data_IF_628699205769
#
_entry.id   IF_628699205769
#
_cell.length_a   1.000
_cell.length_b   1.000
_cell.length_c   1.000
_cell.angle_alpha   90.00
_cell.angle_beta   90.00
_cell.angle_gamma   90.00
#
_symmetry.space_group_name_H-M   'P 1'
#
loop_
_entity.id
_entity.type
_entity.pdbx_description
1 polymer ?
#
# COMPACT_ATOMS: atom_id res chain seq x y z
N UNK A 1 23.26 9.29 -8.27
CA UNK A 1 23.37 8.00 -6.81
C UNK A 1 22.40 6.43 -7.32
N UNK A 2 22.73 5.81 -6.72
CA UNK A 2 22.35 4.21 -6.84
C UNK A 2 21.25 4.50 -5.94
N UNK A 3 19.87 4.24 -6.83
CA UNK A 3 18.69 3.86 -5.99
C UNK A 3 18.40 2.79 -4.85
N UNK A 4 17.52 2.98 -3.97
CA UNK A 4 17.50 1.79 -3.12
C UNK A 4 16.00 0.99 -3.80
N UNK A 5 16.43 -0.41 -3.71
CA UNK A 5 15.35 -1.17 -3.52
C UNK A 5 14.14 -0.93 -2.70
N UNK A 6 12.87 -0.74 -3.17
CA UNK A 6 11.57 -0.26 -2.12
C UNK A 6 10.72 -1.16 -2.92
N UNK A 7 9.53 -1.70 -1.66
CA UNK A 7 8.48 -2.75 -2.29
C UNK A 7 7.49 -2.15 -1.59
N UNK A 8 5.83 -2.39 -2.03
CA UNK A 8 4.72 -2.55 -1.40
C UNK A 8 4.72 -3.06 0.17
N UNK A 9 3.98 -1.84 1.30
CA UNK A 9 3.79 -2.56 2.16
C UNK A 9 2.83 -3.92 2.71
N UNK A 10 3.15 -5.12 2.56
CA UNK A 10 2.53 -6.32 2.79
C UNK A 10 0.95 -6.20 4.22
N UNK A 11 1.66 -5.33 5.26
CA UNK A 11 0.37 -5.28 6.01
C UNK A 11 -0.18 -4.49 6.35
N UNK A 12 0.11 -3.16 4.90
CA UNK A 12 -1.70 -2.77 4.52
C UNK A 12 -2.88 -3.06 3.67
N UNK A 13 -2.08 -4.82 3.05
CA UNK A 13 -3.35 -5.82 2.55
C UNK A 13 -3.44 -6.93 3.51
N UNK A 14 -2.48 -7.25 4.11
CA UNK A 14 -3.14 -8.42 5.16
C UNK A 14 -4.64 -7.95 5.66
N UNK A 15 -4.81 -7.14 6.36
CA UNK A 15 -6.24 -7.23 7.05
C UNK A 15 -7.17 -6.67 6.15
N UNK A 16 -6.87 -6.58 5.01
CA UNK A 16 -8.37 -6.61 3.82
C UNK A 16 -8.58 -7.62 3.31
N UNK A 17 -7.08 -8.30 3.24
CA UNK A 17 -7.33 -9.93 2.49
C UNK A 17 -8.09 -10.75 3.76
N UNK A 18 -7.69 -10.54 4.79
CA UNK A 18 -8.36 -10.62 5.87
C UNK A 18 -10.03 -11.02 6.36
N UNK A 19 -10.19 -9.79 6.67
CA UNK A 19 -11.46 -9.01 6.26
C UNK A 19 -12.64 -10.00 4.95
N UNK A 20 -11.84 -10.37 3.79
CA UNK A 20 -12.90 -10.75 3.00
C UNK A 20 -12.78 -11.85 2.36
N UNK A 21 -11.19 -12.76 2.90
CA UNK A 21 -10.98 -14.27 2.18
C UNK A 21 -12.05 -15.01 2.21
N UNK A 22 -13.14 -14.90 2.95
CA UNK A 22 -14.48 -16.12 3.18
C UNK A 22 -15.74 -15.40 1.98
N UNK A 23 -15.65 -14.84 1.43
CA UNK A 23 -17.18 -14.08 0.81
C UNK A 23 -16.20 -13.05 -0.27
N UNK A 24 -14.83 -13.51 -0.80
CA UNK A 24 -14.79 -12.19 -2.01
C UNK A 24 -13.85 -13.26 -2.68
N UNK A 25 -13.49 -13.24 -3.86
CA UNK A 25 -12.48 -13.43 -4.85
C UNK A 25 -11.79 -12.07 -5.51
N UNK A 26 -10.23 -12.90 -5.14
CA UNK A 26 -9.23 -11.53 -5.75
C UNK A 26 -8.74 -11.57 -6.69
N UNK A 27 -8.63 -10.53 -7.58
CA UNK A 27 -8.19 -10.03 -8.71
C UNK A 27 -6.89 -9.33 -9.07
N UNK A 28 -5.41 -10.18 -8.99
CA UNK A 28 -4.45 -9.11 -8.88
C UNK A 28 -3.50 -8.47 -9.96
N UNK A 29 -3.44 -7.49 -9.70
CA UNK A 29 -2.92 -6.59 -10.59
C UNK A 29 -2.27 -5.54 -10.23
N UNK A 30 -0.98 -5.57 -11.08
CA UNK A 30 0.02 -4.61 -11.23
C UNK A 30 -0.21 -3.29 -12.91
N UNK A 31 0.71 -2.10 -12.73
CA UNK A 31 0.11 -1.71 -13.97
C UNK A 31 1.21 -2.07 -15.29
N UNK A 32 2.30 -3.27 -15.08
CA UNK A 32 2.37 -3.84 -16.32
C UNK A 32 2.44 -5.36 -16.18
N UNK A 33 1.87 -5.73 -15.10
CA UNK A 33 1.46 -7.57 -15.15
C UNK A 33 2.90 -7.80 -14.73
N UNK A 34 3.82 -7.39 -14.11
CA UNK A 34 4.96 -7.91 -13.46
C UNK A 34 4.51 -8.23 -12.10
N UNK A 35 5.30 -9.06 -11.04
CA UNK A 35 5.34 -9.31 -9.78
C UNK A 35 5.49 -8.10 -9.12
N UNK A 36 5.02 -7.42 -8.11
CA UNK A 36 5.26 -6.45 -6.89
C UNK A 36 6.21 -7.05 -6.29
N UNK A 37 6.85 -6.39 -5.52
CA UNK A 37 8.01 -6.92 -4.38
C UNK A 37 7.72 -6.14 -3.17
N UNK A 38 7.67 -6.83 -2.57
CA UNK A 38 7.30 -6.87 -1.16
C UNK A 38 8.25 -6.10 -0.20
N UNK A 39 8.33 -5.42 0.15
CA UNK A 39 9.28 -4.27 1.27
C UNK A 39 9.40 -5.17 2.44
N UNK A 40 10.88 -5.98 2.63
CA UNK A 40 11.10 -6.12 4.08
C UNK A 40 10.90 -4.97 5.08
N UNK A 41 11.21 -4.18 5.34
CA UNK A 41 10.71 -3.13 6.17
C UNK A 41 9.76 -2.93 7.00
N UNK A 42 8.64 -3.64 6.21
CA UNK A 42 7.29 -3.86 6.08
C UNK A 42 6.86 -4.78 7.24
N UNK A 43 7.62 -5.68 7.06
CA UNK A 43 7.51 -6.82 7.99
C UNK A 43 8.09 -6.18 9.83
N UNK A 44 8.63 -4.98 10.27
CA UNK A 44 8.68 -4.97 11.37
C UNK A 44 7.84 -4.79 12.19
N UNK A 45 7.35 -5.76 13.13
CA UNK A 45 6.27 -5.52 14.56
C UNK A 45 5.73 -4.17 14.67
N UNK A 46 6.06 -3.22 14.98
CA UNK A 46 5.80 -1.82 15.05
C UNK A 46 4.68 -1.84 13.85
N UNK A 47 4.94 -1.94 12.58
CA UNK A 47 3.40 -1.49 11.81
C UNK A 47 2.68 -2.04 11.89
N UNK A 48 2.44 -3.52 12.13
CA UNK A 48 1.46 -4.55 12.67
C UNK A 48 0.86 -4.09 14.13
N UNK A 49 1.06 -2.79 14.68
CA UNK A 49 0.32 -2.77 16.09
C UNK A 49 -0.56 -1.40 15.92
N UNK A 50 -1.20 -1.35 14.47
CA UNK A 50 -2.49 -0.27 14.06
C UNK A 50 -2.27 0.84 15.19
N UNK A 51 -3.64 0.89 15.78
CA UNK A 51 -4.11 2.01 16.66
C UNK A 51 -2.76 2.25 17.51
N UNK A 52 -1.89 1.20 18.02
CA UNK A 52 -0.83 1.72 18.83
C UNK A 52 0.45 1.90 18.38
N UNK A 53 0.39 1.96 17.35
CA UNK A 53 2.03 1.62 16.54
C UNK A 53 2.48 3.00 16.89
N UNK A 54 2.11 4.20 17.34
CA UNK A 54 3.06 5.32 17.75
C UNK A 54 3.63 5.11 19.22
N UNK A 55 2.78 4.08 20.16
CA UNK A 55 3.67 3.39 21.18
C UNK A 55 4.77 2.68 21.28
N UNK A 56 4.36 1.49 20.63
CA UNK A 56 4.99 0.26 19.95
C UNK A 56 6.27 0.82 18.83
N UNK A 57 5.96 1.27 17.96
CA UNK A 57 7.20 1.95 17.43
C UNK A 57 8.40 2.57 18.24
N UNK A 58 7.85 3.64 19.16
CA UNK A 58 8.42 4.74 20.08
C UNK A 58 9.66 4.01 21.32
N UNK A 59 8.63 2.55 21.39
CA UNK A 59 9.43 1.44 23.08
C UNK A 59 10.64 0.72 21.69
N UNK A 60 9.60 0.45 20.42
CA UNK A 60 11.25 -0.83 19.81
C UNK A 60 12.28 0.11 19.42
N UNK A 61 12.20 1.36 18.95
CA UNK A 61 13.22 2.11 18.64
C UNK A 61 14.25 2.23 20.01
N UNK A 62 14.05 2.22 20.98
CA UNK A 62 15.04 2.39 21.92
C UNK A 62 15.37 0.78 22.38
N UNK A 63 14.05 -0.10 22.41
CA UNK A 63 14.38 -1.42 22.90
C UNK A 63 16.18 -2.03 21.85
N UNK A 64 15.52 -1.64 20.51
CA UNK A 64 16.21 -2.49 19.20
C UNK A 64 17.76 -1.94 19.33
N UNK A 65 18.10 -0.68 19.86
CA UNK A 65 19.51 0.33 20.49
C UNK A 65 20.23 -0.84 22.20
N UNK A 66 19.17 -1.30 22.47
CA UNK A 66 19.62 -1.81 24.26
C UNK A 66 20.41 -2.76 23.80
N UNK A 67 21.73 -2.59 24.92
CA UNK A 67 22.99 -3.90 24.44
C UNK A 67 22.67 -5.25 25.08
N UNK A 68 21.01 -5.23 25.49
CA UNK A 68 20.78 -6.56 26.44
C UNK A 68 20.05 -7.00 25.40
N UNK A 69 19.36 -6.38 24.04
CA UNK A 69 18.28 -6.80 23.43
C UNK A 69 18.02 -8.32 22.65
N UNK A 70 17.02 -9.04 22.91
CA UNK A 70 17.39 -9.91 22.24
C UNK A 70 15.93 -10.46 21.40
N UNK A 71 15.58 -11.09 20.31
CA UNK A 71 14.79 -11.12 19.21
C UNK A 71 13.91 -12.28 19.96
N UNK A 72 14.14 -12.95 21.11
CA UNK A 72 13.18 -14.04 21.96
C UNK A 72 12.64 -13.05 22.61
N UNK A 73 13.22 -11.93 23.34
CA UNK A 73 12.71 -11.14 24.38
C UNK A 73 11.44 -10.40 24.19
N UNK A 74 11.64 -9.58 22.60
CA UNK A 74 11.14 -8.38 22.02
C UNK A 74 10.30 -9.33 21.59
N UNK A 75 10.05 -10.65 21.17
CA UNK A 75 9.05 -11.04 20.60
C UNK A 75 8.16 -11.53 21.85
N UNK A 76 8.45 -12.00 22.72
CA UNK A 76 7.79 -12.62 23.98
C UNK A 76 7.49 -11.29 24.29
N UNK A 77 7.47 -10.44 24.46
CA UNK A 77 6.85 -8.98 24.39
C UNK A 77 5.57 -8.24 23.59
N UNK A 78 6.06 -8.89 22.69
CA UNK A 78 4.37 -8.27 21.76
C UNK A 78 4.20 -9.58 21.17
N UNK A 79 3.77 -10.86 22.11
CA UNK A 79 3.05 -12.07 21.15
C UNK A 79 1.71 -11.93 20.65
N UNK A 80 0.73 -10.78 20.87
CA UNK A 80 -0.16 -10.67 19.90
C UNK A 80 0.46 -10.20 18.01
N UNK A 81 1.12 -9.73 18.05
CA UNK A 81 2.19 -8.96 16.67
C UNK A 81 2.51 -10.05 16.49
N UNK A 82 3.18 -10.57 16.83
CA UNK A 82 4.13 -11.86 16.22
C UNK A 82 2.90 -12.92 15.79
N UNK A 83 1.67 -13.27 16.38
CA UNK A 83 0.80 -13.60 15.74
C UNK A 83 -0.07 -13.28 14.61
N UNK A 84 -0.23 -11.66 14.98
CA UNK A 84 -0.82 -11.02 13.74
C UNK A 84 0.17 -11.17 12.63
N UNK A 85 1.30 -10.85 12.46
CA UNK A 85 2.50 -10.80 11.18
C UNK A 85 2.56 -12.15 10.98
N UNK A 86 2.40 -13.12 11.22
CA UNK A 86 1.99 -14.77 10.99
C UNK A 86 1.19 -15.28 10.09
N UNK A 87 0.03 -14.84 10.63
CA UNK A 87 -1.54 -14.62 10.05
C UNK A 87 -1.09 -14.09 8.62
N UNK A 88 -1.11 -12.71 8.75
CA UNK A 88 -0.86 -12.07 7.78
C UNK A 88 0.32 -12.47 6.50
N UNK A 89 1.11 -12.94 6.92
CA UNK A 89 2.21 -14.22 5.99
C UNK A 89 1.58 -14.91 5.50
N UNK A 90 0.37 -15.80 6.16
CA UNK A 90 -0.38 -16.61 5.50
C UNK A 90 -1.48 -16.45 4.66
N UNK A 91 -2.15 -14.99 4.49
CA UNK A 91 -2.68 -14.72 3.81
C UNK A 91 -2.59 -14.44 2.75
N UNK A 92 -0.93 -13.68 2.88
CA UNK A 92 -0.16 -13.89 1.59
C UNK A 92 0.28 -15.22 0.77
N UNK A 93 0.62 -16.20 1.69
CA UNK A 93 0.90 -16.83 0.59
C UNK A 93 -0.83 -17.72 0.10
N UNK A 94 -2.05 -17.78 0.87
CA UNK A 94 -2.70 -18.09 0.18
C UNK A 94 -3.63 -17.15 -1.08
N UNK A 95 -3.44 -15.93 -0.64
CA UNK A 95 -3.85 -15.15 -1.72
C UNK A 95 -2.82 -14.22 -3.01
N UNK A 96 -1.61 -13.99 -2.72
CA UNK A 96 -0.78 -13.58 -3.62
C UNK A 96 0.69 -14.46 -3.77
N UNK A 97 0.58 -15.44 -3.59
CA UNK A 97 1.60 -16.85 -4.04
C UNK A 97 3.21 -15.93 -3.71
N UNK A 98 4.05 -16.39 -4.26
CA UNK A 98 5.87 -16.20 -4.26
C UNK A 98 5.91 -14.79 -4.50
N UNK A 99 6.30 -14.07 -3.82
CA UNK A 99 6.75 -12.41 -4.44
C UNK A 99 8.27 -12.34 -3.91
N UNK A 100 8.91 -11.96 -4.92
CA UNK A 100 10.47 -11.17 -4.45
C UNK A 100 10.21 -9.92 -3.34
N UNK A 101 11.01 -10.41 -2.75
CA UNK A 101 11.16 -9.06 -1.36
C UNK A 101 12.73 -8.96 -1.71
N UNK A 102 13.00 -7.17 -0.96
CA UNK A 102 13.74 -6.07 -0.84
C UNK A 102 14.77 -6.98 0.30
N UNK A 103 15.68 -6.13 -0.06
CA UNK A 103 17.27 -6.79 0.57
C UNK A 103 17.01 -5.53 1.70
N UNK A 104 17.67 -6.18 3.01
CA UNK A 104 17.27 -5.17 3.84
C UNK A 104 17.97 -3.89 3.66
N UNK A 105 17.60 -2.80 3.96
CA UNK A 105 18.47 -1.37 4.51
C UNK A 105 19.11 -1.37 5.54
N UNK A 106 20.04 -0.33 5.43
CA UNK A 106 21.13 -0.16 7.16
C UNK A 106 20.47 0.47 7.93
N UNK A 107 18.97 0.58 7.67
CA UNK A 107 18.59 0.61 9.55
C UNK A 107 17.33 -0.44 9.50
N UNK A 108 17.21 -1.47 9.36
CA UNK A 108 15.93 -2.47 9.23
C UNK A 108 16.50 -2.84 10.42
N UNK A 109 15.34 -3.00 11.60
CA UNK A 109 15.31 -3.56 13.05
C UNK A 109 15.81 -4.90 12.95
N UNK A 110 16.87 -5.40 14.10
CA UNK A 110 17.33 -6.65 14.27
C UNK A 110 16.33 -7.79 14.30
N UNK A 111 14.81 -7.35 14.73
CA UNK A 111 14.02 -8.07 15.10
C UNK A 111 13.39 -8.51 13.48
N UNK A 112 13.36 -7.73 12.65
CA UNK A 112 12.88 -8.13 11.29
C UNK A 112 13.95 -8.69 10.53
N UNK A 113 15.34 -8.43 10.60
CA UNK A 113 16.21 -9.39 9.80
C UNK A 113 16.32 -10.61 10.45
N UNK A 114 16.06 -11.10 11.83
CA UNK A 114 15.94 -12.17 11.87
C UNK A 114 14.48 -13.04 11.11
N UNK A 115 13.37 -12.66 11.07
CA UNK A 115 12.30 -12.82 10.63
C UNK A 115 12.12 -12.89 9.18
N UNK A 116 12.88 -11.96 8.40
CA UNK A 116 13.67 -11.55 6.79
C UNK A 116 13.80 -13.25 6.99
N UNK A 117 14.82 -13.94 7.11
CA UNK A 117 15.10 -15.22 7.03
C UNK A 117 14.45 -16.49 6.93
N UNK A 118 13.51 -15.97 8.50
CA UNK A 118 12.62 -17.12 8.41
C UNK A 118 11.51 -17.00 7.33
N UNK A 119 10.91 -15.64 6.52
CA UNK A 119 9.82 -15.56 6.07
C UNK A 119 10.40 -16.13 4.38
N UNK A 120 11.74 -15.25 4.29
CA UNK A 120 12.05 -15.78 2.99
C UNK A 120 12.31 -17.60 2.61
N UNK A 121 12.02 -18.30 3.55
CA UNK A 121 12.70 -19.59 3.56
C UNK A 121 11.34 -20.45 3.12
N UNK A 122 10.03 -19.58 3.61
CA UNK A 122 9.17 -20.31 3.12
C UNK A 122 8.70 -19.64 1.72
N UNK A 123 8.42 -18.23 1.26
CA UNK A 123 7.99 -17.30 0.27
C UNK A 123 8.67 -18.58 -0.91
N UNK A 124 9.94 -18.83 -0.80
CA UNK A 124 10.84 -19.16 -1.74
C UNK A 124 10.18 -20.73 -2.22
N UNK A 125 9.15 -21.65 -1.01
CA UNK A 125 8.52 -22.63 -1.50
C UNK A 125 7.55 -22.56 -1.85
N UNK A 126 6.30 -21.23 -1.87
CA UNK A 126 5.45 -20.47 -2.90
C UNK A 126 5.35 -21.12 -4.33
N UNK A 127 3.58 -21.30 -4.69
CA UNK A 127 3.58 -21.38 -5.92
C UNK A 127 3.31 -19.68 -6.16
N UNK A 128 3.66 -19.40 -7.51
CA UNK A 128 3.46 -17.58 -8.11
C UNK A 128 1.94 -17.80 -8.61
N UNK A 129 1.63 -16.46 -8.23
CA UNK A 129 0.17 -16.43 -9.04
C UNK A 129 0.03 -15.68 -10.38
N UNK A 130 -0.86 -15.62 -10.94
CA UNK A 130 -0.97 -14.67 -11.97
C UNK A 130 -1.16 -12.89 -11.50
N UNK A 131 -0.22 -11.93 -11.71
CA UNK A 131 -0.74 -10.61 -12.16
C UNK A 131 -1.16 -10.14 -13.42
N UNK A 132 -2.73 -9.46 -13.44
CA UNK A 132 -2.55 -9.01 -14.78
C UNK A 132 -1.79 -7.64 -14.76
N UNK A 133 -2.15 -6.99 -15.86
CA UNK A 133 -1.33 -5.82 -16.35
C UNK A 133 -2.74 -4.96 -16.18
N UNK A 134 -2.71 -3.56 -16.02
CA UNK A 134 -4.14 -2.80 -16.09
C UNK A 134 -4.14 -2.91 -17.65
N UNK A 135 -3.26 -2.30 -18.12
CA UNK A 135 -3.96 -2.67 -19.73
C UNK A 135 -4.37 -3.76 -20.27
N UNK A 136 -4.05 -4.73 -19.72
CA UNK A 136 -4.81 -6.00 -19.41
C UNK A 136 -6.30 -5.95 -19.40
N UNK A 137 -6.57 -5.23 -18.21
CA UNK A 137 -7.90 -5.38 -17.53
C UNK A 137 -8.84 -4.33 -18.63
N UNK A 138 -8.24 -3.37 -19.07
CA UNK A 138 -8.81 -2.21 -19.41
C UNK A 138 -9.21 -2.78 -20.61
N UNK A 139 -8.43 -3.62 -21.64
CA UNK A 139 -8.54 -4.11 -22.89
C UNK A 139 -10.43 -4.74 -22.46
N UNK A 140 -9.97 -6.23 -21.70
CA UNK A 140 -10.97 -7.12 -20.89
C UNK A 140 -12.19 -6.25 -20.94
N UNK A 141 -12.35 -5.70 -20.12
CA UNK A 141 -13.46 -4.60 -19.70
C UNK A 141 -14.51 -4.12 -21.01
N UNK A 142 -13.41 -3.53 -21.57
CA UNK A 142 -14.24 -2.84 -23.35
C UNK A 142 -14.52 -4.15 -24.27
N UNK A 143 -13.57 -5.15 -23.91
CA UNK A 143 -14.34 -6.01 -25.35
C UNK A 143 -15.81 -6.87 -24.72
N UNK A 144 -16.58 -6.50 -25.30
CA UNK A 144 -18.11 -6.81 -25.20
C UNK A 144 -18.59 -8.83 -25.28
N UNK A 145 -17.35 -9.05 -25.74
CA UNK A 145 -17.63 -10.76 -26.02
C UNK A 145 -16.31 -11.28 -24.68
N UNK A 146 -16.05 -10.38 -23.88
CA UNK A 146 -14.90 -10.62 -22.62
C UNK A 146 -16.20 -10.93 -21.42
N UNK A 147 -15.69 -11.61 -20.18
CA UNK A 147 -16.12 -12.17 -19.59
C UNK A 147 -15.89 -11.17 -17.96
N UNK A 148 -14.91 -10.53 -18.24
CA UNK A 148 -14.05 -9.49 -17.08
C UNK A 148 -14.89 -8.42 -17.21
N UNK A 149 -15.39 -7.71 -16.41
CA UNK A 149 -15.62 -6.48 -15.99
C UNK A 149 -15.32 -5.45 -14.83
N UNK A 150 -15.37 -4.68 -14.79
CA UNK A 150 -15.14 -3.71 -13.60
C UNK A 150 -16.24 -3.56 -12.79
N UNK A 151 -17.01 -3.77 -13.65
CA UNK A 151 -18.80 -3.79 -12.82
C UNK A 151 -19.18 -5.01 -11.77
N UNK A 152 -18.09 -6.19 -11.77
CA UNK A 152 -18.12 -6.98 -11.23
C UNK A 152 -17.45 -7.06 -10.01
N UNK A 153 -16.74 -6.17 -9.78
CA UNK A 153 -15.93 -5.76 -8.37
C UNK A 153 -16.89 -4.97 -7.61
N UNK A 154 -16.78 -5.67 -6.28
CA UNK A 154 -17.41 -4.22 -5.28
C UNK A 154 -16.54 -2.89 -5.02
N UNK A 155 -15.20 -3.41 -4.67
CA UNK A 155 -14.08 -2.83 -4.43
C UNK A 155 -12.79 -3.26 -5.17
N UNK A 156 -11.67 -2.03 -5.15
CA UNK A 156 -10.52 -1.95 -5.51
C UNK A 156 -10.00 -1.75 -4.14
N UNK A 157 -8.54 -2.29 -3.79
CA UNK A 157 -7.54 -2.15 -2.74
C UNK A 157 -6.31 -2.11 -3.39
N UNK A 158 -5.67 -0.61 -2.88
CA UNK A 158 -3.67 -0.70 -3.36
C UNK A 158 -3.38 -0.38 -2.24
N UNK A 159 -2.31 -1.16 -1.22
CA UNK A 159 -1.53 -1.35 -0.36
C UNK A 159 -0.41 0.20 -0.86
N UNK A 160 0.06 0.60 0.02
CA UNK A 160 1.19 1.82 0.25
C UNK A 160 2.38 0.97 0.16
N UNK A 161 3.68 1.41 1.26
CA UNK A 161 4.76 1.30 1.08
C UNK A 161 5.28 2.24 0.09
N UNK A 162 6.81 2.41 -0.30
CA UNK A 162 6.85 3.46 -1.38
C UNK A 162 7.02 3.06 -2.97
N UNK A 163 6.55 1.91 -3.38
CA UNK A 163 6.37 1.36 -4.67
C UNK A 163 5.63 2.08 -5.57
N UNK A 164 3.95 2.48 -5.10
CA UNK A 164 3.13 2.96 -5.77
C UNK A 164 4.19 4.81 -6.21
N UNK A 165 5.03 5.00 -5.43
CA UNK A 165 5.55 6.42 -5.33
C UNK A 165 6.05 6.36 -7.47
N UNK A 166 6.75 4.94 -7.92
CA UNK A 166 6.86 4.64 -9.05
C UNK A 166 6.43 4.51 -9.93
N UNK A 167 5.25 3.70 -9.56
CA UNK A 167 4.36 2.69 -10.27
C UNK A 167 3.20 3.56 -10.65
N UNK A 168 2.64 3.99 -9.79
CA UNK A 168 0.98 4.81 -9.84
C UNK A 168 1.26 6.38 -10.04
N UNK A 169 2.48 6.50 -9.77
CA UNK A 169 2.59 8.12 -10.71
C UNK A 169 2.39 8.92 -11.73
N UNK A 170 1.48 9.42 -12.20
CA UNK A 170 0.76 9.89 -13.66
C UNK A 170 1.30 8.58 -14.67
N UNK A 171 0.49 7.52 -13.97
CA UNK A 171 0.14 6.20 -14.85
C UNK A 171 -1.14 7.11 -15.76
N UNK A 172 -0.93 6.96 -16.72
CA UNK A 172 -2.85 6.76 -17.48
C UNK A 172 -3.45 5.55 -17.68
N UNK A 173 -2.67 4.31 -17.68
CA UNK A 173 -3.64 2.68 -17.30
C UNK A 173 -3.94 2.62 -16.27
N UNK A 174 -3.29 3.18 -14.91
CA UNK A 174 -4.06 3.33 -13.62
C UNK A 174 -5.20 4.40 -13.70
N UNK A 175 -5.07 5.67 -14.43
CA UNK A 175 -6.36 6.89 -14.98
C UNK A 175 -7.49 5.88 -15.35
N UNK A 176 -7.10 5.34 -16.37
CA UNK A 176 -8.15 5.10 -16.86
C UNK A 176 -9.26 3.83 -15.98
N UNK A 177 -8.37 2.44 -15.38
CA UNK A 177 -8.62 1.93 -14.46
C UNK A 177 -9.51 2.49 -13.20
N UNK A 178 -8.96 3.75 -12.65
CA UNK A 178 -9.90 4.06 -11.36
C UNK A 178 -11.31 4.83 -12.00
N UNK A 179 -10.85 5.25 -13.55
CA UNK A 179 -12.13 5.69 -14.15
C UNK A 179 -13.20 5.65 -14.28
N UNK A 180 -12.88 3.76 -14.82
CA UNK A 180 -13.60 2.67 -14.90
C UNK A 180 -14.30 2.15 -13.75
N UNK A 181 -13.41 2.15 -12.88
CA UNK A 181 -14.03 1.09 -11.75
C UNK A 181 -14.79 2.61 -10.74
N UNK A 182 -14.70 4.20 -10.58
CA UNK A 182 -15.78 4.79 -10.59
C UNK A 182 -16.87 4.19 -11.23
N UNK A 183 -17.11 4.98 -12.62
CA UNK A 183 -18.06 4.49 -13.53
C UNK A 183 -19.18 3.46 -13.27
N UNK A 184 -18.56 2.23 -13.14
CA UNK A 184 -18.93 1.36 -12.24
C UNK A 184 -19.65 0.82 -11.11
N UNK A 185 -19.09 2.22 -10.02
CA UNK A 185 -19.46 2.55 -8.76
C UNK A 185 -18.74 1.38 -7.91
N UNK A 186 -17.52 0.56 -8.72
CA UNK A 186 -17.06 0.23 -7.46
C UNK A 186 -15.89 0.88 -6.29
N UNK A 187 -16.14 0.99 -5.45
CA UNK A 187 -15.33 1.13 -4.04
C UNK A 187 -13.77 1.32 -4.41
N UNK A 188 -13.18 2.29 -4.21
CA UNK A 188 -11.98 2.63 -4.21
C UNK A 188 -11.44 2.94 -2.89
N UNK A 189 -10.23 2.06 -2.37
CA UNK A 189 -9.61 2.15 -1.11
C UNK A 189 -8.07 2.30 -1.66
N UNK A 190 -7.43 3.74 -0.91
CA UNK A 190 -5.97 3.64 -0.89
C UNK A 190 -5.14 3.76 0.58
N UNK A 191 -4.02 3.95 0.82
CA UNK A 191 -3.67 3.95 2.13
C UNK A 191 -1.92 4.23 1.77
N UNK A 192 -1.67 4.86 2.96
CA UNK A 192 -0.30 5.66 2.60
C UNK A 192 0.43 6.10 1.66
N UNK A 193 1.06 5.51 0.78
CA UNK A 193 1.83 6.06 -0.33
C UNK A 193 0.67 5.72 -1.89
N UNK A 194 -0.05 4.77 -1.36
CA UNK A 194 -0.59 4.31 -2.09
C UNK A 194 -2.13 5.55 -3.14
N UNK A 195 -1.91 6.47 -2.19
CA UNK A 195 -3.01 7.71 -2.82
C UNK A 195 -2.52 8.66 -3.79
N UNK A 196 -1.07 8.19 -4.10
CA UNK A 196 -0.37 9.22 -5.33
C UNK A 196 -1.17 8.26 -6.81
N UNK A 197 -1.61 7.73 -6.72
CA UNK A 197 -2.83 6.63 -7.41
C UNK A 197 -3.80 7.68 -8.51
N UNK A 198 -4.21 8.63 -6.98
CA UNK A 198 -5.06 9.87 -7.99
C UNK A 198 -4.48 10.65 -8.76
N UNK A 199 -3.58 11.09 -8.92
CA UNK A 199 -2.58 11.51 -9.79
C UNK A 199 -2.84 11.15 -11.34
N UNK A 200 -3.20 10.06 -11.45
CA UNK A 200 -3.01 9.02 -12.45
C UNK A 200 -4.80 9.53 -13.20
N UNK A 201 -5.81 10.10 -11.88
CA UNK A 201 -7.32 10.28 -12.97
C UNK A 201 -7.08 11.50 -13.53
N UNK A 202 -6.09 12.55 -13.91
CA UNK A 202 -5.59 13.20 -14.61
C UNK A 202 -5.58 12.89 -15.93
N UNK A 203 -5.30 11.52 -16.29
CA UNK A 203 -5.33 10.70 -17.60
C UNK A 203 -6.37 10.23 -17.74
N UNK A 204 -7.08 9.50 -19.29
CA UNK A 204 -7.93 8.27 -19.65
C UNK A 204 -7.04 8.11 -20.90
N UNK A 205 -7.30 6.67 -21.38
CA UNK A 205 -6.34 5.89 -22.20
C UNK A 205 -8.34 6.45 -23.44
N UNK A 206 -7.88 6.27 -25.20
CA UNK A 206 -8.88 6.16 -25.72
C UNK A 206 -8.77 4.87 -26.54
N UNK A 207 -9.74 4.55 -27.26
CA UNK A 207 -9.87 3.18 -27.78
C UNK A 207 -8.49 3.06 -29.04
N UNK A 208 -7.64 4.02 -29.65
CA UNK A 208 -6.41 3.64 -29.84
C UNK A 208 -5.20 3.73 -29.26
N UNK A 209 -4.88 3.17 -27.36
CA UNK A 209 -4.44 3.03 -26.74
C UNK A 209 -3.81 4.12 -26.08
N UNK A 210 -4.15 5.48 -26.76
CA UNK A 210 -3.55 6.78 -26.39
C UNK A 210 -3.90 7.45 -25.26
N UNK A 211 -3.39 8.08 -24.25
CA UNK A 211 -3.33 9.07 -22.94
C UNK A 211 -3.91 10.21 -23.41
N UNK A 212 -4.37 10.93 -22.89
CA UNK A 212 -5.24 11.97 -23.31
C UNK A 212 -5.81 12.92 -21.67
N UNK A 213 -5.46 14.22 -21.34
CA UNK A 213 -5.82 14.85 -20.43
C UNK A 213 -7.34 14.66 -20.13
N UNK A 214 -7.78 14.55 -18.72
CA UNK A 214 -9.32 14.53 -18.61
C UNK A 214 -9.38 16.07 -17.96
N UNK A 215 -10.28 16.91 -18.60
CA UNK A 215 -10.49 18.19 -18.56
C UNK A 215 -11.57 18.44 -17.12
N UNK A 216 -12.61 17.63 -17.17
CA UNK A 216 -13.77 17.63 -16.33
C UNK A 216 -13.52 16.30 -15.18
N UNK A 217 -12.55 16.04 -14.51
CA UNK A 217 -11.86 15.07 -13.61
C UNK A 217 -12.76 15.26 -12.55
N UNK A 218 -13.70 14.04 -12.20
CA UNK A 218 -14.88 13.70 -11.47
C UNK A 218 -13.86 13.74 -10.03
N UNK A 219 -12.48 13.13 -9.81
CA UNK A 219 -12.08 13.37 -8.45
C UNK A 219 -11.27 14.38 -8.49
N UNK A 220 -11.40 15.25 -9.02
CA UNK A 220 -10.98 16.67 -8.58
C UNK A 220 -11.31 17.46 -7.51
N UNK A 221 -9.87 18.45 -6.57
CA UNK A 221 -10.27 18.76 -5.31
C UNK A 221 -10.83 17.55 -4.20
N UNK A 222 -10.83 16.62 -4.45
CA UNK A 222 -11.35 15.31 -3.46
C UNK A 222 -10.36 15.91 -2.35
N UNK A 223 -10.97 15.82 -1.36
CA UNK A 223 -10.72 15.50 0.22
C UNK A 223 -9.94 14.52 0.36
N UNK A 224 -8.35 14.28 0.43
CA UNK A 224 -7.66 12.70 0.94
C UNK A 224 -6.96 12.95 1.82
N UNK A 225 -6.06 11.42 2.73
CA UNK A 225 -5.01 11.81 3.58
C UNK A 225 -4.19 11.03 3.01
N UNK A 226 -3.00 10.83 3.49
CA UNK A 226 -2.09 10.13 2.76
C UNK A 226 -0.41 10.61 3.74
N UNK A 227 0.80 9.58 3.71
CA UNK A 227 1.34 10.26 4.40
C UNK A 227 2.09 11.01 3.94
N UNK A 228 2.13 11.98 4.92
CA UNK A 228 2.98 14.25 5.05
C UNK A 228 4.26 13.79 4.87
N UNK A 229 5.04 15.21 4.11
CA UNK A 229 6.37 15.53 4.02
C UNK A 229 6.61 15.39 5.65
N UNK A 230 5.84 15.99 6.48
CA UNK A 230 6.86 16.07 7.71
C UNK A 230 6.96 14.53 8.13
N UNK A 231 5.71 13.49 7.86
CA UNK A 231 6.26 12.27 8.65
C UNK A 231 7.23 11.64 7.88
N UNK A 232 7.21 11.58 6.23
CA UNK A 232 8.35 11.10 5.64
C UNK A 232 9.80 11.66 5.47
N UNK A 233 9.57 12.74 5.91
CA UNK A 233 11.54 13.54 6.36
C UNK A 233 11.42 12.92 7.52
N UNK A 234 10.82 12.46 8.60
CA UNK A 234 11.43 11.84 9.72
C UNK A 234 11.74 10.25 9.21
N UNK A 235 11.26 9.77 8.44
CA UNK A 235 11.76 8.82 8.14
C UNK A 235 12.91 8.49 7.09
N UNK A 236 13.79 9.50 6.07
CA UNK A 236 14.70 10.12 5.47
C UNK A 236 15.75 10.20 6.50
N UNK A 237 15.28 10.93 7.67
CA UNK A 237 16.25 11.33 8.53
C UNK A 237 16.95 10.37 9.31
N UNK A 238 16.04 9.58 10.07
CA UNK A 238 16.20 8.45 10.94
C UNK A 238 15.75 7.11 11.10
N UNK A 239 14.37 7.16 9.77
CA UNK A 239 13.81 6.05 9.75
C UNK A 239 14.66 4.99 8.65
N UNK A 240 14.22 3.22 8.50
CA UNK A 240 14.61 3.08 7.73
C UNK A 240 14.87 3.33 6.28
N UNK A 241 14.74 4.11 5.74
CA UNK A 241 14.92 4.46 4.29
C UNK A 241 16.41 5.42 4.69
N UNK A 242 16.77 5.88 5.52
CA UNK A 242 17.85 6.62 5.54
C UNK A 242 19.03 5.79 5.20
N UNK A 243 19.45 6.27 4.83
CA UNK A 243 21.48 5.78 4.44
C UNK A 243 22.64 6.43 5.20
N UNK A 244 23.41 5.91 5.95
CA UNK A 244 24.27 6.13 6.86
C UNK A 244 25.43 6.92 5.65
N UNK A 245 25.37 8.61 6.03
CA UNK A 245 26.71 9.31 5.47
C UNK A 245 26.55 9.69 4.00
N UNK A 246 24.88 9.38 3.35
CA UNK A 246 24.65 9.90 1.94
C UNK A 246 23.47 10.74 2.93
N UNK A 247 23.29 11.88 2.08
CA UNK A 247 21.62 12.35 1.82
C UNK A 247 20.59 11.37 1.12
N UNK A 248 20.00 10.72 1.98
CA UNK A 248 18.45 10.02 1.48
C UNK A 248 17.61 11.07 1.43
N UNK A 249 17.05 10.84 -0.10
CA UNK A 249 15.81 12.18 -0.75
C UNK A 249 14.64 10.96 -1.41
N UNK A 250 13.59 11.48 -1.56
CA UNK A 250 12.58 10.83 -2.28
C UNK A 250 12.98 12.16 -4.05
N UNK A 251 12.30 11.66 -5.32
CA UNK A 251 12.11 12.66 -6.27
C UNK A 251 10.88 13.73 -5.64
N UNK A 252 9.69 13.22 -4.94
CA UNK A 252 9.00 14.17 -4.23
C UNK A 252 8.14 14.05 -3.19
N UNK A 253 7.53 14.38 -2.59
CA UNK A 253 6.46 14.01 -1.84
C UNK A 253 5.12 13.86 -1.75
N UNK A 254 4.80 12.53 -1.60
CA UNK A 254 3.42 12.05 -2.17
C UNK A 254 2.11 13.50 -1.67
N UNK A 255 1.66 13.89 -0.83
CA UNK A 255 1.09 15.37 -0.49
C UNK A 255 1.34 16.28 -1.29
N UNK A 256 2.41 16.62 -1.53
CA UNK A 256 3.08 17.60 -2.48
C UNK A 256 2.56 16.96 -3.70
N UNK A 257 2.78 15.82 -4.39
CA UNK A 257 2.46 15.53 -6.13
C UNK A 257 0.97 15.44 -5.81
N UNK A 258 0.11 15.31 -4.94
CA UNK A 258 -1.52 15.21 -4.68
C UNK A 258 -1.90 16.76 -4.41
N UNK A 259 -1.14 17.66 -4.46
CA UNK A 259 -1.71 19.08 -4.44
C UNK A 259 -1.42 19.64 -5.53
N UNK A 260 -0.16 19.53 -5.88
CA UNK A 260 0.01 19.93 -7.24
C UNK A 260 -1.21 19.28 -8.49
N UNK A 261 -1.46 18.07 -8.28
CA UNK A 261 -2.80 17.02 -9.06
C UNK A 261 -3.89 18.31 -8.79
N UNK A 262 -4.18 18.83 -7.86
CA UNK A 262 -5.44 19.28 -7.96
C UNK A 262 -6.45 18.88 -6.80
N UNK A 263 -5.49 18.09 -6.07
CA UNK A 263 -6.19 17.31 -4.52
C UNK A 263 -6.21 18.42 -3.12
N UNK A 264 -7.34 18.16 -2.44
CA UNK A 264 -7.11 19.00 -0.98
C UNK A 264 -6.94 18.14 -0.32
N UNK A 265 -5.33 17.84 0.00
CA UNK A 265 -4.55 16.78 1.27
C UNK A 265 -4.64 17.67 2.10
N UNK A 266 -4.97 16.46 2.98
CA UNK A 266 -5.29 17.12 4.93
C UNK A 266 -4.59 15.46 5.30
N UNK A 267 -3.43 16.20 6.42
CA UNK A 267 -2.39 15.58 6.97
C UNK A 267 -3.21 15.20 8.36
N UNK A 268 -2.69 14.13 8.57
CA UNK A 268 -2.86 14.11 10.24
C UNK A 268 -1.96 14.70 11.21
N UNK A 269 -2.04 15.42 12.42
CA UNK A 269 -1.09 15.98 13.14
C UNK A 269 0.09 15.30 13.74
N UNK A 270 -0.32 14.04 14.20
CA UNK A 270 0.93 13.34 14.20
C UNK A 270 0.67 12.23 13.35
N UNK A 271 2.04 11.82 12.40
CA UNK A 271 1.80 10.90 11.14
C UNK A 271 1.15 9.75 11.40
N UNK A 272 1.40 9.15 12.78
CA UNK A 272 1.26 8.28 12.98
C UNK A 272 -0.40 7.71 14.37
N UNK A 273 -0.89 8.84 13.88
CA UNK A 273 -2.52 8.75 14.91
C UNK A 273 -3.16 8.47 13.46
N UNK A 274 -4.26 7.68 14.18
CA UNK A 274 -5.34 7.14 13.33
C UNK A 274 -6.13 7.83 12.07
N UNK A 275 -5.96 8.37 11.07
CA UNK A 275 -6.77 9.52 9.99
C UNK A 275 -7.08 8.56 8.82
N UNK A 276 -8.65 8.16 8.62
CA UNK A 276 -8.74 7.62 7.48
C UNK A 276 -10.19 9.29 6.94
N UNK A 277 -9.84 8.68 6.00
CA UNK A 277 -11.05 9.86 5.03
C UNK A 277 -12.07 9.39 4.08
N UNK A 278 -13.04 8.77 3.96
CA UNK A 278 -13.12 8.02 3.35
C UNK A 278 -15.09 9.45 2.40
N UNK A 279 -14.69 9.87 1.38
CA UNK A 279 -15.07 9.99 0.62
C UNK A 279 -17.08 9.64 -0.27
N UNK A 280 -18.26 9.64 0.07
CA UNK A 280 -18.77 8.38 -0.17
C UNK A 280 -19.37 8.87 -1.22
N UNK A 281 -19.32 10.11 -1.99
CA UNK A 281 -19.77 10.93 -2.98
C UNK A 281 -18.98 9.97 -4.50
N UNK A 282 -17.75 9.63 -4.01
CA UNK A 282 -16.77 9.46 -5.28
C UNK A 282 -16.58 8.00 -4.83
N UNK A 283 -17.30 7.56 -4.07
CA UNK A 283 -16.77 6.17 -3.89
C UNK A 283 -15.45 5.68 -3.59
N UNK A 284 -15.00 6.81 -2.50
CA UNK A 284 -13.21 6.61 -2.34
C UNK A 284 -13.05 6.61 -0.67
N UNK A 285 -11.97 5.58 -0.47
CA UNK A 285 -11.55 6.10 0.92
C UNK A 285 -9.64 6.07 0.66
N UNK A 286 -9.74 7.20 2.12
CA UNK A 286 -8.11 7.56 1.99
C UNK A 286 -7.24 6.89 3.75
N UNK A 287 -6.52 6.43 3.42
CA UNK A 287 -5.75 5.89 4.96
C UNK A 287 -4.73 6.49 5.12
N UNK A 288 -3.99 7.26 5.54
CA UNK A 288 -2.12 7.84 6.23
C UNK A 288 -1.60 7.04 6.77
N UNK A 289 -1.34 5.73 6.68
CA UNK A 289 -0.54 4.77 6.98
C UNK A 289 -1.02 3.23 7.71
N UNK A 290 -0.03 2.49 7.55
CA UNK A 290 -0.48 1.08 8.52
C UNK A 290 -1.48 1.00 9.60
N UNK A 291 -1.50 1.81 10.18
CA UNK A 291 -2.27 1.80 11.33
C UNK A 291 -3.62 2.48 11.24
N UNK A 292 -3.52 2.74 9.84
CA UNK A 292 -5.40 2.50 9.70
C UNK A 292 -6.02 1.46 8.88
N UNK A 293 -5.21 0.99 8.94
CA UNK A 293 -5.78 -0.24 7.88
C UNK A 293 -6.91 -1.54 8.51
N UNK A 294 -7.22 -1.25 9.52
CA UNK A 294 -7.91 -2.04 10.39
C UNK A 294 -9.22 -1.28 10.32
N UNK A 295 -9.55 0.07 10.59
CA UNK A 295 -10.37 0.67 10.99
C UNK A 295 -10.65 1.03 8.50
N UNK A 296 -9.93 1.17 7.92
CA UNK A 296 -10.10 1.15 6.30
C UNK A 296 -10.73 -0.51 6.08
N UNK A 297 -10.31 -1.57 6.54
CA UNK A 297 -10.88 -2.93 6.01
C UNK A 297 -12.71 -2.60 6.53
N UNK A 298 -12.42 -2.08 7.99
CA UNK A 298 -13.95 -1.94 8.02
C UNK A 298 -14.61 -1.46 7.47
N UNK A 299 -14.37 0.15 7.22
CA UNK A 299 -14.86 0.73 6.54
C UNK A 299 -15.72 0.55 4.80
N UNK A 300 -14.26 -0.18 4.09
CA UNK A 300 -15.03 -0.48 2.88
C UNK A 300 -15.89 -1.87 2.92
N UNK A 301 -15.96 -2.61 4.52
CA UNK A 301 -16.89 -3.77 4.57
C UNK A 301 -18.45 -3.06 5.05
N UNK A 302 -18.46 -2.08 5.74
CA UNK A 302 -19.08 -1.19 5.53
C UNK A 302 -20.05 -0.35 4.41
N UNK A 303 -18.90 -0.63 3.32
CA UNK A 303 -19.73 0.35 1.97
C UNK A 303 -20.83 -1.00 0.81
N UNK A 304 -19.65 -1.62 0.97
CA UNK A 304 -19.39 -3.08 -0.50
C UNK A 304 -21.06 -4.08 0.08
N UNK A 305 -20.94 -4.12 1.21
CA UNK A 305 -22.31 -5.56 2.19
C UNK A 305 -23.85 -4.86 2.04
N UNK A 306 -24.16 -3.71 1.41
CA UNK A 306 -25.23 -3.11 1.06
C UNK A 306 -26.27 -4.09 0.33
#
# INVERSE_FOLDING_TARGET
>A
MPSIPIGFFHVELGQVLAEFEDDYEFILATPDGQLPQIDTNGWSLPWHATDQMTWVYGNSVTEFAAPDFTVEHYRAKYPKLVERRARELDLLKRHLGRLPVTEPLAHTDAENLAYRHEALTQIESWPTKKYFSLPELVRKHRDPDDVFSFADFDFIHAPGGHAPMVDFHKNPWLGEALHLARENQVYISLICHAPIALTSTNFRINENEEPYPVRDNPFWAAEVTTVSTTGETGMLDYGYVNIPGELTRLEYFVDEGLREAGFNVVAATVPTSLFLLPNPELGLVTGNGPQTVDIQAADIRGRVTR
#
